data_IF_076321395425
#
_entry.id   IF_076321395425
#
_cell.length_a   1.000
_cell.length_b   1.000
_cell.length_c   1.000
_cell.angle_alpha   90.00
_cell.angle_beta   90.00
_cell.angle_gamma   90.00
#
_symmetry.space_group_name_H-M   'P 1'
#
loop_
_entity.id
_entity.type
_entity.pdbx_description
1 polymer ?
#
# COMPACT_ATOMS: atom_id res chain seq x y z
N UNK A 1 11.85 -24.50 -2.90
CA UNK A 1 10.89 -22.82 -2.97
C UNK A 1 9.57 -23.87 -3.45
N UNK A 2 8.85 -23.25 -2.39
CA UNK A 2 7.05 -23.87 -2.27
C UNK A 2 6.52 -22.84 -3.89
N UNK A 3 6.14 -23.42 -4.72
CA UNK A 3 5.60 -22.78 -5.84
C UNK A 3 3.60 -21.62 -4.93
N UNK A 4 3.67 -20.69 -5.43
CA UNK A 4 2.88 -20.28 -5.13
C UNK A 4 1.45 -21.11 -5.56
N UNK A 5 0.31 -21.15 -4.86
CA UNK A 5 -0.78 -22.35 -4.62
C UNK A 5 -2.03 -21.85 -5.10
N UNK A 6 -3.02 -22.65 -5.65
CA UNK A 6 -4.21 -21.86 -5.55
C UNK A 6 -4.92 -21.65 -4.27
N UNK A 7 -5.47 -20.32 -4.46
CA UNK A 7 -5.63 -19.30 -3.09
C UNK A 7 -7.28 -18.82 -3.44
N UNK A 8 -7.37 -18.35 -4.54
CA UNK A 8 -9.37 -18.31 -4.84
C UNK A 8 -9.68 -18.62 -6.10
N UNK A 9 -11.06 -19.05 -6.04
CA UNK A 9 -11.78 -19.99 -6.88
C UNK A 9 -12.66 -18.73 -7.73
N UNK A 10 -12.70 -18.67 -9.15
CA UNK A 10 -14.23 -17.69 -9.65
C UNK A 10 -15.05 -18.77 -10.23
N UNK A 11 -16.46 -18.83 -9.94
CA UNK A 11 -17.07 -19.41 -9.60
C UNK A 11 -18.97 -18.63 -10.78
N UNK A 12 -19.26 -19.17 -11.80
CA UNK A 12 -20.19 -18.52 -12.14
C UNK A 12 -21.12 -19.70 -12.43
N UNK A 13 -22.46 -19.54 -12.63
CA UNK A 13 -23.42 -20.79 -12.52
C UNK A 13 -23.21 -21.86 -12.02
N UNK A 14 -22.22 -21.71 -10.79
CA UNK A 14 -21.87 -23.03 -10.15
C UNK A 14 -20.59 -23.82 -10.79
N UNK A 15 -20.12 -23.26 -11.77
CA UNK A 15 -19.11 -23.57 -12.47
C UNK A 15 -17.64 -23.32 -12.10
N UNK A 16 -16.72 -23.82 -11.56
CA UNK A 16 -15.39 -23.29 -11.29
C UNK A 16 -14.89 -22.64 -12.70
N UNK A 17 -14.74 -21.79 -13.42
CA UNK A 17 -14.13 -20.77 -14.41
C UNK A 17 -12.77 -20.68 -14.87
N UNK A 18 -12.10 -20.15 -13.56
CA UNK A 18 -11.02 -19.83 -12.95
C UNK A 18 -10.50 -20.08 -11.70
N UNK A 19 -9.37 -19.67 -11.56
CA UNK A 19 -8.39 -20.05 -10.02
C UNK A 19 -7.49 -18.93 -10.48
N UNK A 20 -7.26 -18.11 -9.18
CA UNK A 20 -5.85 -17.25 -8.96
C UNK A 20 -4.90 -17.96 -8.15
N UNK A 21 -3.47 -18.25 -8.49
CA UNK A 21 -2.55 -18.45 -7.39
C UNK A 21 -2.23 -17.91 -6.04
N UNK A 22 -1.86 -17.39 -5.52
CA UNK A 22 -1.08 -16.83 -4.64
C UNK A 22 0.33 -17.38 -3.76
N UNK A 23 0.56 -16.37 -2.82
CA UNK A 23 1.01 -16.74 -1.21
C UNK A 23 0.59 -15.84 -0.55
N UNK A 24 0.42 -16.40 0.61
CA UNK A 24 0.60 -15.50 2.13
C UNK A 24 1.29 -16.06 3.24
N UNK A 25 2.00 -15.14 4.11
CA UNK A 25 2.76 -15.43 4.72
C UNK A 25 2.08 -14.31 6.33
N UNK A 26 2.31 -15.06 7.64
CA UNK A 26 1.94 -14.52 8.27
C UNK A 26 3.00 -14.50 9.18
N UNK A 27 3.95 -13.36 10.17
CA UNK A 27 4.84 -13.38 10.90
C UNK A 27 4.37 -12.92 12.24
N UNK A 28 4.70 -13.60 13.36
CA UNK A 28 4.70 -13.03 15.26
C UNK A 28 5.02 -11.63 15.30
N UNK A 29 4.87 -10.68 16.28
CA UNK A 29 5.46 -9.75 16.83
C UNK A 29 6.85 -9.64 16.55
N UNK A 30 7.70 -10.76 17.10
CA UNK A 30 9.37 -10.79 17.07
C UNK A 30 9.58 -11.38 15.57
N UNK A 31 8.77 -11.20 14.12
CA UNK A 31 9.07 -11.70 13.09
C UNK A 31 9.60 -13.13 13.10
N UNK A 32 9.09 -14.06 13.17
CA UNK A 32 8.88 -15.35 12.80
C UNK A 32 7.94 -15.60 12.24
N UNK A 33 7.94 -16.69 11.60
CA UNK A 33 6.88 -16.95 10.41
C UNK A 33 6.18 -17.76 11.25
N UNK A 34 5.05 -17.92 11.56
CA UNK A 34 4.09 -18.38 12.19
C UNK A 34 2.78 -19.57 11.31
N UNK A 35 3.27 -19.01 9.84
CA UNK A 35 2.04 -19.83 8.91
C UNK A 35 2.59 -18.70 7.47
N UNK A 36 2.85 -20.12 6.53
CA UNK A 36 3.14 -19.60 5.11
C UNK A 36 2.65 -20.45 4.09
N UNK A 37 1.78 -20.12 3.22
CA UNK A 37 1.36 -20.83 2.10
C UNK A 37 1.76 -20.39 0.54
N UNK A 38 2.36 -21.47 -0.55
CA UNK A 38 3.03 -20.04 -1.32
C UNK A 38 4.93 -20.20 -1.27
N UNK A 39 4.86 -20.06 -2.25
CA UNK A 39 6.55 -19.10 -2.03
C UNK A 39 6.40 -17.57 -1.27
N UNK A 40 6.52 -17.43 -0.24
CA UNK A 40 7.05 -16.49 0.05
C UNK A 40 8.06 -15.68 0.36
N UNK A 41 9.02 -15.91 -0.08
CA UNK A 41 10.87 -16.17 0.03
C UNK A 41 11.16 -15.39 -0.96
N UNK A 42 11.00 -15.65 -2.70
CA UNK A 42 11.04 -14.95 -3.90
C UNK A 42 11.26 -13.75 -3.57
N UNK A 43 11.85 -13.12 -4.23
CA UNK A 43 11.61 -11.56 -4.14
C UNK A 43 11.04 -10.92 -4.99
N UNK A 44 9.70 -10.14 -4.29
CA UNK A 44 8.75 -9.44 -5.72
C UNK A 44 8.77 -8.13 -5.21
N UNK A 45 8.28 -7.36 -6.50
CA UNK A 45 7.83 -5.67 -6.06
C UNK A 45 6.69 -6.03 -5.10
N UNK A 46 7.10 -5.00 -4.32
CA UNK A 46 5.81 -4.45 -3.56
C UNK A 46 5.11 -3.61 -3.58
N UNK A 47 5.65 -2.90 -4.43
CA UNK A 47 5.18 -1.17 -5.10
C UNK A 47 4.57 -0.48 -4.19
N UNK A 48 3.17 0.17 -4.08
CA UNK A 48 3.09 0.73 -3.19
C UNK A 48 3.19 0.62 -1.48
N UNK A 49 3.31 -0.68 -1.44
CA UNK A 49 3.19 -1.75 -0.11
C UNK A 49 4.50 -0.99 0.48
N UNK A 50 5.67 -0.85 -0.21
CA UNK A 50 6.71 0.38 0.40
C UNK A 50 6.72 1.46 1.26
N UNK A 51 5.48 2.07 0.34
CA UNK A 51 5.27 3.47 1.10
C UNK A 51 5.09 4.05 2.45
N UNK A 52 5.26 2.88 3.46
CA UNK A 52 5.12 3.34 4.79
C UNK A 52 6.78 3.21 5.65
N UNK A 53 7.42 2.35 5.01
CA UNK A 53 8.97 3.10 5.06
C UNK A 53 9.41 3.64 4.57
N UNK A 54 8.86 4.24 3.29
CA UNK A 54 9.62 5.16 2.67
C UNK A 54 8.61 6.31 3.87
N UNK A 55 7.94 6.69 3.94
CA UNK A 55 7.61 7.97 5.30
C UNK A 55 8.59 7.76 6.14
N UNK A 56 8.97 6.49 7.06
CA UNK A 56 9.49 6.37 7.83
C UNK A 56 10.84 6.51 7.54
N UNK A 57 11.41 6.74 6.53
CA UNK A 57 13.02 6.93 6.54
C UNK A 57 13.15 8.81 5.52
N UNK A 58 11.73 8.81 4.92
CA UNK A 58 11.90 10.42 5.18
C UNK A 58 11.96 11.34 6.40
N UNK A 59 11.10 10.59 7.59
CA UNK A 59 11.50 11.22 9.11
C UNK A 59 12.29 10.84 9.42
N UNK A 60 13.33 10.41 9.34
CA UNK A 60 14.67 9.65 9.95
C UNK A 60 15.32 10.80 9.09
N UNK A 61 15.29 11.03 7.84
CA UNK A 61 16.10 11.98 6.82
C UNK A 61 15.80 13.60 7.46
N UNK A 62 14.78 13.83 8.51
CA UNK A 62 14.08 14.80 9.06
C UNK A 62 13.18 16.06 8.51
N UNK A 63 12.66 15.08 7.70
CA UNK A 63 11.36 15.73 7.12
C UNK A 63 10.12 15.83 8.12
N UNK A 64 9.95 16.95 8.94
CA UNK A 64 8.82 17.66 9.41
C UNK A 64 7.62 18.02 8.85
N UNK A 65 7.02 17.10 9.85
CA UNK A 65 5.34 17.61 9.23
C UNK A 65 4.04 17.74 10.11
N UNK A 66 3.66 18.76 10.45
CA UNK A 66 2.70 19.59 10.90
C UNK A 66 1.50 18.65 11.52
N UNK A 67 0.99 18.11 10.23
CA UNK A 67 -0.08 17.40 10.86
C UNK A 67 -0.07 15.98 10.37
N UNK A 68 -0.69 15.07 11.35
CA UNK A 68 -0.83 13.43 10.95
C UNK A 68 -1.03 13.01 9.70
N UNK A 69 -2.36 13.96 9.34
CA UNK A 69 -2.65 13.92 7.51
C UNK A 69 -1.55 13.85 6.44
N UNK A 70 -0.89 15.12 6.76
CA UNK A 70 0.54 14.79 5.53
C UNK A 70 1.21 14.07 5.65
N UNK A 71 1.62 12.76 6.80
CA UNK A 71 2.04 11.87 7.23
C UNK A 71 1.54 10.69 6.36
N UNK A 72 -0.01 10.56 6.70
CA UNK A 72 -0.79 9.86 5.97
C UNK A 72 -0.67 10.01 4.37
N UNK A 73 -0.52 11.04 4.49
CA UNK A 73 -0.54 11.29 2.44
C UNK A 73 1.03 10.79 1.93
N UNK A 74 2.05 11.26 2.95
CA UNK A 74 3.08 10.54 2.77
C UNK A 74 3.83 9.30 2.20
N UNK A 75 2.52 8.34 3.19
CA UNK A 75 2.46 7.24 2.57
C UNK A 75 1.54 6.64 1.70
N UNK A 76 1.07 7.82 1.13
CA UNK A 76 -0.73 6.58 0.42
C UNK A 76 -0.12 6.76 -1.38
N UNK A 77 -0.94 6.20 -1.96
CA UNK A 77 -1.20 5.97 -3.04
C UNK A 77 -2.77 6.53 -3.06
N UNK A 78 -3.03 7.67 -3.15
CA UNK A 78 -4.66 8.15 -2.99
C UNK A 78 -4.93 8.06 -4.10
N UNK A 79 -6.90 8.28 -4.14
CA UNK A 79 -7.47 7.93 -5.37
C UNK A 79 -7.83 9.71 -6.12
N UNK A 80 -7.27 10.35 -5.61
CA UNK A 80 -7.37 11.97 -6.51
C UNK A 80 -8.52 12.48 -6.69
N UNK A 81 -9.60 12.32 -5.66
CA UNK A 81 -10.03 12.94 -5.25
C UNK A 81 -9.87 14.25 -4.88
N UNK A 82 -10.49 15.39 -4.62
CA UNK A 82 -10.49 17.07 -4.74
C UNK A 82 -9.70 17.75 -3.06
N UNK A 83 -10.40 16.97 -1.79
CA UNK A 83 -9.18 16.86 -0.69
C UNK A 83 -7.23 16.48 -0.66
N UNK A 84 -7.70 15.18 -1.51
CA UNK A 84 -6.02 14.83 -1.68
C UNK A 84 -5.57 16.12 -2.42
N UNK A 85 -6.28 16.12 -3.06
CA UNK A 85 -4.61 17.29 -4.44
C UNK A 85 -5.01 19.13 -3.83
N UNK A 86 -6.11 19.18 -2.98
CA UNK A 86 -5.98 20.08 -1.97
C UNK A 86 -4.61 20.13 -1.11
N UNK A 87 -4.72 18.79 -0.54
CA UNK A 87 -3.72 18.80 0.72
C UNK A 87 -2.26 18.47 -0.28
N UNK A 88 -2.27 17.76 -0.91
CA UNK A 88 -0.62 17.74 -1.75
C UNK A 88 -0.10 18.95 -2.35
N UNK A 89 -1.38 19.75 -2.73
CA UNK A 89 -0.70 21.15 -2.92
C UNK A 89 -0.47 22.09 -1.76
N UNK A 90 -1.81 22.43 -0.65
CA UNK A 90 -1.13 22.98 0.39
C UNK A 90 0.32 22.22 1.10
N UNK A 91 0.76 20.99 1.09
CA UNK A 91 2.16 20.23 1.44
C UNK A 91 3.02 20.95 0.52
N UNK A 92 3.08 21.22 -0.77
CA UNK A 92 3.72 22.08 -1.30
C UNK A 92 4.13 23.25 -1.41
N UNK A 93 3.05 23.88 -1.44
CA UNK A 93 3.09 25.46 -1.05
C UNK A 93 3.95 25.97 0.03
N UNK A 94 3.56 25.03 1.51
CA UNK A 94 4.00 25.17 2.41
C UNK A 94 5.72 25.19 2.81
N UNK A 95 6.33 24.10 1.93
CA UNK A 95 7.90 24.26 1.40
C UNK A 95 8.14 25.30 0.15
N UNK A 96 7.55 26.07 -0.21
CA UNK A 96 8.06 27.13 -1.09
C UNK A 96 8.08 26.48 -2.65
N UNK A 97 7.19 25.44 -3.07
CA UNK A 97 7.25 24.50 -4.38
C UNK A 97 5.70 25.22 -4.98
N UNK A 98 6.03 24.94 -6.21
CA UNK A 98 4.62 24.83 -6.84
C UNK A 98 4.47 23.84 -7.52
N UNK A 99 3.19 23.04 -8.07
CA UNK A 99 3.02 21.50 -8.82
C UNK A 99 3.92 21.07 -9.57
N UNK A 100 4.47 22.47 -10.53
CA UNK A 100 5.72 22.34 -11.36
C UNK A 100 7.35 21.28 -10.73
N UNK A 101 7.02 21.00 -9.69
CA UNK A 101 8.27 20.20 -9.13
C UNK A 101 7.97 18.89 -8.36
N UNK A 102 6.90 18.49 -9.15
CA UNK A 102 6.42 16.98 -9.13
C UNK A 102 7.46 16.55 -10.50
N UNK A 103 7.78 15.32 -9.71
CA UNK A 103 8.29 14.12 -11.21
C UNK A 103 7.91 12.90 -11.68
N UNK A 104 6.94 12.82 -10.67
CA UNK A 104 6.02 11.98 -11.06
C UNK A 104 4.74 12.20 -12.30
N UNK A 105 4.55 11.20 -12.86
CA UNK A 105 3.59 11.39 -14.64
C UNK A 105 2.92 11.85 -14.35
N UNK A 106 2.04 12.55 -15.04
CA UNK A 106 0.56 13.20 -15.57
C UNK A 106 0.05 12.16 -15.54
N UNK A 107 -1.10 11.94 -14.76
CA UNK A 107 -2.64 11.03 -14.15
C UNK A 107 -3.51 11.47 -14.04
N UNK A 108 -4.13 10.56 -14.80
CA UNK A 108 -6.21 11.07 -14.03
C UNK A 108 -6.14 10.63 -12.41
N UNK A 109 -6.70 10.99 -11.38
CA UNK A 109 -7.57 10.64 -10.65
C UNK A 109 -8.19 8.86 -10.82
N UNK A 110 -7.46 8.33 -9.44
CA UNK A 110 -7.86 6.78 -9.72
C UNK A 110 -9.47 6.54 -9.64
N UNK A 111 -9.87 7.54 -8.84
CA UNK A 111 -11.55 7.92 -8.31
C UNK A 111 -12.21 7.75 -9.65
N UNK A 112 -13.09 7.44 -10.17
CA UNK A 112 -13.74 7.50 -11.73
C UNK A 112 -14.86 8.96 -11.56
N UNK A 113 -15.42 9.12 -10.35
CA UNK A 113 -16.20 10.26 -10.21
C UNK A 113 -15.49 11.20 -9.81
N UNK A 114 -13.79 11.11 -9.50
CA UNK A 114 -13.14 12.32 -9.62
C UNK A 114 -12.39 13.10 -10.60
N UNK A 115 -11.97 11.54 -11.36
CA UNK A 115 -11.84 12.01 -12.97
C UNK A 115 -12.63 12.36 -13.86
N UNK A 116 -13.96 12.35 -13.98
CA UNK A 116 -15.20 12.17 -14.38
C UNK A 116 -15.59 14.11 -14.06
N UNK A 117 -15.26 14.27 -13.26
CA UNK A 117 -15.84 15.70 -12.39
C UNK A 117 -14.30 16.45 -13.23
N UNK A 118 -13.39 16.10 -13.29
CA UNK A 118 -12.00 16.94 -13.63
C UNK A 118 -12.27 17.21 -14.81
N UNK A 119 -12.47 16.25 -15.71
CA UNK A 119 -12.75 16.38 -17.39
C UNK A 119 -13.42 17.31 -17.52
N UNK A 120 -15.18 17.64 -16.82
CA UNK A 120 -16.01 18.36 -17.10
C UNK A 120 -15.48 19.88 -16.66
N UNK A 121 -14.70 20.04 -15.68
CA UNK A 121 -13.92 21.11 -15.41
C UNK A 121 -12.62 21.25 -16.20
N UNK A 122 -12.80 20.40 -17.16
CA UNK A 122 -11.71 21.36 -18.23
C UNK A 122 -9.92 21.00 -18.38
N UNK A 123 -10.26 20.26 -16.90
CA UNK A 123 -8.67 19.32 -16.53
C UNK A 123 -8.42 18.80 -17.57
N UNK A 124 -7.27 18.23 -18.10
CA UNK A 124 -6.61 17.20 -18.31
C UNK A 124 -5.63 16.53 -17.10
N UNK A 125 -4.79 15.14 -17.78
CA UNK A 125 -3.99 14.94 -16.95
C UNK A 125 -2.78 15.17 -16.20
N UNK A 126 -2.71 15.49 -14.86
CA UNK A 126 -1.94 16.13 -13.81
C UNK A 126 -1.36 15.18 -13.13
N UNK A 127 0.48 16.05 -13.14
CA UNK A 127 1.01 15.11 -11.68
C UNK A 127 0.48 15.37 -10.55
N UNK A 128 -0.19 16.20 -10.16
CA UNK A 128 -0.70 15.94 -8.82
C UNK A 128 -1.99 15.61 -8.60
N UNK A 129 -2.99 15.30 -9.70
CA UNK A 129 -3.74 13.91 -9.42
C UNK A 129 -3.34 12.53 -9.57
N UNK A 130 -2.32 12.00 -9.88
CA UNK A 130 -1.23 11.40 -9.80
C UNK A 130 -1.14 10.73 -8.52
N UNK A 131 -1.78 8.99 -8.01
CA UNK A 131 -1.98 8.36 -6.96
C UNK A 131 -0.51 8.20 -6.12
N UNK A 132 0.57 8.72 -6.63
CA UNK A 132 1.60 8.99 -5.65
C UNK A 132 1.91 10.32 -5.43
N UNK A 133 1.70 10.99 -5.84
CA UNK A 133 1.47 12.63 -5.75
C UNK A 133 1.76 13.36 -4.49
N UNK A 134 1.50 12.82 -3.23
CA UNK A 134 1.24 12.54 -2.24
C UNK A 134 2.55 12.29 -1.57
N UNK A 135 3.45 11.11 -1.68
CA UNK A 135 4.34 10.79 -1.53
C UNK A 135 5.49 11.66 -2.15
N UNK A 136 5.22 11.84 -3.01
CA UNK A 136 6.02 12.98 -4.33
C UNK A 136 6.31 14.27 -3.18
N UNK A 137 5.30 14.78 -2.99
CA UNK A 137 4.87 16.06 -2.29
C UNK A 137 6.06 15.96 -1.25
N UNK A 138 5.65 14.74 -0.18
CA UNK A 138 6.93 14.57 0.92
C UNK A 138 8.57 14.40 0.99
N UNK A 139 8.24 13.66 -0.38
CA UNK A 139 10.03 13.46 -0.86
C UNK A 139 10.62 14.93 -1.17
N UNK A 140 9.91 15.93 -1.93
CA UNK A 140 10.22 17.21 -2.03
C UNK A 140 10.36 18.19 -1.00
N UNK A 141 9.48 18.22 0.31
CA UNK A 141 9.56 18.25 1.26
C UNK A 141 10.93 18.21 2.16
N UNK A 142 10.75 16.91 2.18
CA UNK A 142 12.09 16.32 2.85
C UNK A 142 13.53 16.76 1.87
N UNK A 143 13.42 16.94 0.86
CA UNK A 143 14.74 17.70 0.08
C UNK A 143 14.96 19.33 0.35
N UNK A 144 13.77 20.24 0.78
CA UNK A 144 13.43 21.32 0.68
C UNK A 144 14.08 21.53 2.45
N UNK A 145 13.72 20.55 3.53
CA UNK A 145 14.17 20.86 4.85
C UNK A 145 15.36 20.82 4.81
N UNK A 146 15.77 19.84 4.05
CA UNK A 146 17.55 19.27 4.49
C UNK A 146 18.27 19.92 3.45
N UNK A 147 17.92 21.00 2.39
CA UNK A 147 18.95 21.94 1.50
C UNK A 147 19.23 20.95 0.41
N UNK A 148 18.36 20.04 0.22
CA UNK A 148 19.07 18.67 -1.53
C UNK A 148 18.46 19.08 -2.59
N UNK A 149 18.72 19.09 -3.65
CA UNK A 149 18.38 18.88 -4.86
C UNK A 149 17.05 18.31 -5.20
N UNK A 150 16.47 18.96 -5.84
CA UNK A 150 14.75 19.16 -6.35
C UNK A 150 14.75 18.33 -7.43
N UNK A 151 16.05 18.66 -8.37
CA UNK A 151 15.62 17.94 -10.12
C UNK A 151 15.72 16.19 -10.10
N UNK A 152 17.01 16.20 -8.76
CA UNK A 152 16.79 14.61 -9.27
C UNK A 152 17.17 13.53 -8.36
N UNK A 153 15.82 13.93 -7.16
CA UNK A 153 15.17 13.32 -5.96
C UNK A 153 14.69 11.59 -6.16
N UNK A 154 14.36 11.61 -7.53
CA UNK A 154 14.17 10.37 -8.07
C UNK A 154 15.10 9.64 -7.81
N UNK A 155 16.65 10.11 -8.62
CA UNK A 155 18.10 9.40 -8.40
C UNK A 155 18.09 8.56 -7.87
N UNK A 156 18.62 7.05 -7.73
CA UNK A 156 19.03 5.84 -6.63
C UNK A 156 20.41 6.57 -5.83
N UNK A 157 20.78 7.40 -6.09
CA UNK A 157 22.00 8.04 -5.64
C UNK A 157 21.65 9.04 -4.46
N UNK A 158 20.28 9.97 -5.36
CA UNK A 158 20.26 11.08 -4.47
C UNK A 158 20.08 10.38 -2.57
N UNK A 159 20.78 11.76 -1.81
CA UNK A 159 20.95 11.21 0.02
C UNK A 159 19.28 10.56 0.28
N UNK A 160 18.50 11.35 -0.28
CA UNK A 160 16.93 10.58 -0.23
C UNK A 160 16.53 9.01 -0.36
N UNK A 161 17.00 8.88 -1.65
CA UNK A 161 16.67 7.48 -1.96
C UNK A 161 17.77 6.82 -1.14
N UNK A 162 19.10 6.47 -0.81
CA UNK A 162 19.76 6.37 -0.05
C UNK A 162 19.12 5.81 1.51
N UNK A 163 18.47 7.41 2.02
CA UNK A 163 17.75 6.99 3.47
C UNK A 163 16.85 6.52 3.06
N UNK A 164 15.82 6.23 2.01
CA UNK A 164 14.53 5.10 1.73
C UNK A 164 15.54 4.05 1.37
N UNK A 165 16.35 3.32 0.94
CA UNK A 165 16.52 2.00 0.82
C UNK A 165 17.06 1.55 1.86
N UNK A 166 18.07 2.19 2.56
CA UNK A 166 18.14 1.58 4.06
C UNK A 166 16.95 2.01 5.12
N UNK A 167 16.31 2.16 5.01
CA UNK A 167 15.10 2.40 6.06
C UNK A 167 14.32 0.99 5.17
N UNK A 168 13.82 0.52 4.33
CA UNK A 168 13.21 -0.37 3.48
C UNK A 168 14.39 -1.39 3.99
N UNK A 169 15.67 -1.55 3.60
CA UNK A 169 16.71 -2.80 4.07
C UNK A 169 16.07 -2.88 5.84
N UNK A 170 16.41 -1.98 6.68
CA UNK A 170 16.21 -2.32 7.99
C UNK A 170 15.10 -3.31 8.50
N UNK A 171 13.95 -2.42 7.93
CA UNK A 171 12.30 -2.76 8.64
C UNK A 171 11.82 -3.98 7.83
N UNK A 172 12.60 -4.53 6.47
CA UNK A 172 12.39 -5.59 6.28
C UNK A 172 13.02 -6.84 6.43
N UNK A 173 13.63 -6.44 7.78
CA UNK A 173 15.38 -7.30 8.00
C UNK A 173 16.09 -8.25 6.82
N UNK A 174 15.53 -7.68 5.69
CA UNK A 174 16.17 -8.40 4.74
C UNK A 174 17.21 -7.42 3.56
N UNK A 175 18.50 -7.44 2.78
CA UNK A 175 18.50 -6.96 1.57
C UNK A 175 17.70 -6.86 0.88
N UNK A 176 17.68 -5.61 -0.09
CA UNK A 176 16.96 -5.59 -1.14
C UNK A 176 17.70 -6.32 -1.89
N UNK A 177 16.60 -7.03 -2.93
CA UNK A 177 17.32 -8.37 -3.99
C UNK A 177 17.14 -7.44 -5.38
N UNK A 178 16.43 -6.11 -5.84
CA UNK A 178 16.96 -5.64 -6.68
C UNK A 178 16.05 -3.90 -6.69
N UNK A 179 16.48 -3.24 -7.72
CA UNK A 179 16.38 -2.42 -7.77
C UNK A 179 15.62 -1.58 -9.30
N UNK A 180 15.09 -1.33 -8.97
CA UNK A 180 13.99 -0.75 -10.70
C UNK A 180 13.17 0.40 -10.07
N UNK A 181 12.38 0.71 -11.46
CA UNK A 181 11.68 2.34 -11.33
C UNK A 181 10.17 1.67 -11.31
N UNK A 182 9.59 2.63 -10.67
CA UNK A 182 7.91 2.10 -10.32
C UNK A 182 7.38 2.93 -11.38
N UNK A 183 6.19 2.84 -11.21
CA UNK A 183 5.16 3.80 -12.22
C UNK A 183 5.05 5.11 -11.96
N UNK A 184 5.57 5.45 -10.92
CA UNK A 184 5.77 7.43 -10.61
C UNK A 184 7.28 7.81 -10.78
N UNK A 185 8.32 6.81 -11.32
CA UNK A 185 9.27 7.22 -12.00
C UNK A 185 10.43 6.78 -10.40
N UNK A 186 10.06 6.45 -9.07
CA UNK A 186 10.58 6.72 -7.76
C UNK A 186 11.59 5.59 -7.92
N UNK A 187 12.56 5.15 -7.29
CA UNK A 187 12.86 3.85 -6.76
C UNK A 187 11.62 2.91 -6.36
N UNK A 188 12.22 1.22 -7.00
CA UNK A 188 11.54 0.20 -6.58
C UNK A 188 12.09 -0.72 -6.13
N UNK A 189 11.99 -0.92 -4.30
CA UNK A 189 12.77 -1.98 -4.01
C UNK A 189 12.21 -3.38 -4.12
N UNK A 190 13.09 -4.60 -4.17
CA UNK A 190 12.17 -5.86 -4.08
C UNK A 190 12.70 -6.84 -2.93
N UNK A 191 12.21 -7.53 -1.87
CA UNK A 191 11.84 -8.02 -1.23
C UNK A 191 11.27 -9.10 -1.25
N UNK A 192 11.14 -10.13 -0.26
CA UNK A 192 10.39 -11.32 0.33
C UNK A 192 9.11 -10.80 0.78
N UNK A 193 7.86 -11.91 0.18
CA UNK A 193 6.73 -11.14 1.43
C UNK A 193 6.91 -11.45 3.04
N UNK A 194 8.08 -12.29 3.25
CA UNK A 194 8.51 -12.36 4.41
C UNK A 194 8.77 -11.14 4.91
N UNK A 195 9.44 -10.55 4.06
CA UNK A 195 10.42 -9.52 5.03
C UNK A 195 9.05 -8.00 4.85
N UNK A 196 8.42 -8.10 3.41
CA UNK A 196 6.99 -7.50 3.85
C UNK A 196 6.36 -7.36 5.02
N UNK A 197 5.85 -8.78 5.54
CA UNK A 197 5.39 -8.93 6.64
C UNK A 197 5.74 -8.13 7.94
N UNK A 198 7.04 -8.72 8.28
CA UNK A 198 7.85 -7.83 9.09
C UNK A 198 7.80 -6.18 8.93
N UNK A 199 7.93 -5.67 7.95
CA UNK A 199 8.47 -4.39 7.70
C UNK A 199 6.83 -3.54 8.37
N UNK A 200 6.08 -4.52 8.26
CA UNK A 200 4.57 -3.92 8.40
C UNK A 200 4.17 -3.99 10.50
N UNK A 201 4.55 -5.48 10.94
CA UNK A 201 5.17 -6.02 12.45
C UNK A 201 5.65 -4.89 13.09
N UNK A 202 7.03 -4.14 12.44
CA UNK A 202 7.37 -3.61 12.82
C UNK A 202 6.99 -1.64 12.95
N UNK A 203 6.72 -1.51 12.00
CA UNK A 203 5.90 -0.10 12.33
C UNK A 203 4.55 -0.37 13.29
N UNK A 204 4.04 -1.10 13.67
CA UNK A 204 2.81 -1.41 14.56
C UNK A 204 3.39 -1.29 16.24
N UNK A 205 4.68 -2.21 16.24
CA UNK A 205 5.16 -3.05 17.28
C UNK A 205 6.07 -1.78 17.81
N UNK A 206 6.36 -0.47 17.38
CA UNK A 206 7.48 0.63 17.71
C UNK A 206 6.64 1.43 18.53
N UNK A 207 7.46 1.45 19.22
CA UNK A 207 6.73 2.42 20.91
C UNK A 207 6.74 4.09 20.23
N UNK A 208 4.83 4.47 20.89
CA UNK A 208 4.43 5.58 20.26
C UNK A 208 5.89 7.47 20.50
N UNK A 209 5.56 7.71 19.30
CA UNK A 209 6.45 9.07 18.73
C UNK A 209 8.04 7.82 18.12
N UNK A 210 8.26 7.04 17.98
CA UNK A 210 9.20 6.72 17.20
C UNK A 210 8.96 6.87 15.83
N UNK A 211 9.56 7.36 14.25
CA UNK A 211 8.99 7.42 13.47
C UNK A 211 8.25 6.34 12.67
N UNK A 212 8.49 5.62 12.59
CA UNK A 212 8.00 3.92 12.29
C UNK A 212 6.37 3.45 12.71
N UNK A 213 6.14 3.88 14.01
CA UNK A 213 5.23 3.99 14.87
C UNK A 213 4.08 5.18 14.12
N UNK A 214 4.89 6.62 14.29
CA UNK A 214 3.97 7.79 14.01
C UNK A 214 3.07 7.31 12.12
N UNK A 215 4.21 6.73 11.07
CA UNK A 215 3.53 6.98 10.21
C UNK A 215 2.57 5.88 10.43
N UNK A 216 2.54 4.81 11.27
CA UNK A 216 1.39 3.39 11.32
C UNK A 216 -0.11 4.45 12.00
N UNK A 217 0.51 5.26 13.12
CA UNK A 217 -0.62 5.77 13.78
C UNK A 217 -1.16 7.24 12.63
N UNK A 218 -0.88 7.50 11.91
CA UNK A 218 -1.37 8.68 10.99
C UNK A 218 -1.80 8.20 9.77
N UNK A 219 -1.15 6.86 8.81
CA UNK A 219 -2.06 6.09 8.61
C UNK A 219 -3.66 5.23 9.24
N UNK A 220 -3.69 5.31 9.98
CA UNK A 220 -4.52 4.19 10.95
C UNK A 220 -5.74 5.62 11.41
N UNK A 221 -5.40 7.02 11.56
CA UNK A 221 -5.93 7.81 11.93
C UNK A 221 -6.79 8.85 10.94
N UNK A 222 -6.08 8.24 9.24
CA UNK A 222 -6.48 9.09 8.02
C UNK A 222 -6.69 7.91 7.00
N UNK A 223 -7.38 7.13 7.28
CA UNK A 223 -7.24 5.96 6.00
C UNK A 223 -7.80 6.46 4.97
N UNK A 224 -8.99 7.02 4.60
CA UNK A 224 -9.19 7.77 3.37
C UNK A 224 -7.81 8.77 2.91
N UNK A 225 -7.54 9.23 3.85
CA UNK A 225 -6.04 9.83 2.96
C UNK A 225 -5.31 8.75 2.22
N UNK A 226 -5.01 7.61 2.77
CA UNK A 226 -4.24 6.88 2.63
C UNK A 226 -4.40 6.74 0.98
N UNK A 227 -6.01 5.83 0.89
CA UNK A 227 -5.84 5.15 -0.50
C UNK A 227 -7.08 5.89 -1.33
N UNK A 228 -8.52 6.49 -0.46
CA UNK A 228 -9.48 7.11 -0.86
C UNK A 228 -10.73 6.58 -0.76
N UNK A 229 -11.69 6.81 -1.46
CA UNK A 229 -12.90 6.38 -1.12
C UNK A 229 -13.21 4.55 -1.73
N UNK A 230 -13.68 4.23 -1.34
CA UNK A 230 -14.48 2.99 -1.98
C UNK A 230 -13.09 2.12 -1.64
N UNK A 231 -11.74 1.87 -1.42
CA UNK A 231 -10.47 1.51 -1.64
C UNK A 231 -10.26 0.61 -0.49
N UNK A 232 -9.37 -0.12 -0.79
CA UNK A 232 -8.82 -1.65 0.09
C UNK A 232 -8.29 -1.00 1.21
N UNK A 233 -7.79 -0.21 1.32
CA UNK A 233 -6.70 0.84 2.75
C UNK A 233 -8.23 0.65 3.45
N UNK A 234 -8.62 2.07 3.34
CA UNK A 234 -9.61 2.70 3.81
C UNK A 234 -10.75 1.53 4.31
N UNK A 235 -10.92 0.86 3.45
CA UNK A 235 -12.09 -0.35 4.65
C UNK A 235 -11.58 -1.02 5.12
N UNK A 236 -10.60 -1.43 5.13
CA UNK A 236 -9.63 -2.31 5.68
C UNK A 236 -9.29 -2.20 7.36
N UNK A 237 -8.93 0.00 7.81
CA UNK A 237 -8.48 0.29 8.29
C UNK A 237 -9.44 0.81 9.42
N UNK A 238 -10.83 1.03 8.56
CA UNK A 238 -11.82 2.05 9.23
C UNK A 238 -12.51 0.68 9.63
N UNK A 239 -12.72 -1.02 9.16
CA UNK A 239 -13.27 -1.68 10.18
C UNK A 239 -12.56 -2.67 11.19
N UNK A 240 -11.46 -2.83 11.32
CA UNK A 240 -10.39 -3.47 12.06
C UNK A 240 -9.64 -2.51 12.72
N UNK A 241 -10.56 -2.29 14.08
CA UNK A 241 -9.48 -0.83 14.86
C UNK A 241 -8.10 -1.67 15.10
N UNK A 242 -7.47 -0.31 14.54
CA UNK A 242 -5.78 -0.96 14.79
C UNK A 242 -5.08 -1.45 13.88
N UNK A 243 -5.68 -1.80 13.15
CA UNK A 243 -5.07 -2.67 11.59
C UNK A 243 -4.19 -1.61 11.32
N UNK A 244 -3.11 -1.85 10.52
CA UNK A 244 -2.36 -0.99 9.49
C UNK A 244 -2.45 -1.74 7.90
N UNK A 245 -2.50 -1.12 7.32
CA UNK A 245 -3.01 -1.66 5.48
C UNK A 245 -2.31 -1.08 4.60
N UNK A 246 -1.69 -1.37 4.06
CA UNK A 246 -1.25 -0.52 2.30
C UNK A 246 -1.38 -1.95 1.08
N UNK A 247 -2.09 -1.48 0.39
CA UNK A 247 -1.97 -2.10 -1.32
C UNK A 247 -1.39 -1.62 -1.62
N UNK A 248 -0.56 -2.07 -2.52
CA UNK A 248 0.10 -2.52 -3.77
C UNK A 248 -0.33 -3.50 -5.48
N UNK A 249 0.10 -2.48 -6.46
CA UNK A 249 -0.48 -3.31 -7.78
C UNK A 249 0.31 -4.81 -7.70
N UNK A 250 -0.03 -5.01 -8.71
CA UNK A 250 0.24 -6.95 -9.31
C UNK A 250 -0.01 -7.60 -8.00
N UNK A 251 -1.63 -7.36 -7.39
CA UNK A 251 -1.93 -8.60 -6.76
C UNK A 251 -1.24 -8.54 -4.95
N UNK A 252 -0.57 -7.34 -4.72
CA UNK A 252 -0.06 -7.10 -3.23
C UNK A 252 -0.78 -6.01 -2.11
N UNK A 253 -0.90 -6.93 -0.85
CA UNK A 253 -1.21 -6.78 -0.05
C UNK A 253 -0.11 -6.70 1.37
N UNK A 254 -0.17 -5.94 1.84
CA UNK A 254 0.24 -5.73 3.57
C UNK A 254 -0.64 -5.80 4.42
N UNK A 255 -0.27 -5.96 5.30
CA UNK A 255 -1.20 -5.88 6.99
C UNK A 255 -0.41 -5.74 7.96
N UNK A 256 -0.43 -5.37 9.30
CA UNK A 256 -0.46 -5.85 10.87
C UNK A 256 -1.87 -5.22 11.73
N UNK A 257 -1.57 -6.51 11.90
CA UNK A 257 -2.76 -6.13 13.37
C UNK A 257 -1.86 -5.37 14.39
N UNK A 258 -3.02 -4.65 15.31
CA UNK A 258 -2.71 -4.08 16.60
C UNK A 258 -1.71 -4.90 17.74
N UNK A 259 -1.46 -5.86 17.37
CA UNK A 259 -0.66 -7.18 18.42
C UNK A 259 1.02 -6.90 18.39
N UNK A 260 0.72 -6.58 16.59
CA UNK A 260 2.31 -6.91 15.89
C UNK A 260 2.19 -7.97 14.86
N UNK A 261 0.92 -8.83 14.42
CA UNK A 261 1.17 -9.97 13.84
C UNK A 261 1.18 -9.56 12.29
N UNK A 262 2.21 -9.37 11.82
CA UNK A 262 2.53 -9.30 10.05
C UNK A 262 1.77 -10.40 9.07
N UNK A 263 1.35 -9.28 7.63
CA UNK A 263 0.53 -10.61 7.26
C UNK A 263 0.85 -9.64 5.67
N UNK A 264 1.16 -10.49 4.93
CA UNK A 264 1.98 -10.24 2.93
C UNK A 264 0.77 -10.99 2.21
N UNK A 265 0.57 -10.81 1.57
CA UNK A 265 -0.51 -11.33 0.29
C UNK A 265 0.02 -11.18 -1.15
N UNK A 266 0.58 -11.97 -1.85
CA UNK A 266 0.85 -11.98 -3.11
C UNK A 266 -0.26 -13.05 -4.11
N UNK A 267 -1.06 -12.39 -5.04
CA UNK A 267 -1.81 -13.05 -6.31
C UNK A 267 -1.14 -13.02 -7.38
N UNK A 268 -0.86 -14.02 -8.12
CA UNK A 268 0.64 -14.25 -9.06
C UNK A 268 0.50 -13.74 -10.11
N UNK A 269 -0.78 -13.39 -10.71
CA UNK A 269 -1.12 -13.12 -11.56
C UNK A 269 -1.46 -11.49 -11.87
N UNK A 270 -1.15 -11.49 -10.24
CA UNK A 270 -1.51 -9.65 -10.09
C UNK A 270 -2.96 -8.82 -9.77
N UNK A 271 -3.53 -9.71 -10.09
CA UNK A 271 -5.41 -9.65 -9.93
C UNK A 271 -5.79 -9.29 -8.78
N UNK A 272 -6.47 -8.09 -9.03
CA UNK A 272 -6.74 -6.75 -7.46
C UNK A 272 -8.05 -7.80 -6.79
N UNK A 273 -8.98 -8.59 -7.58
CA UNK A 273 -10.09 -8.64 -7.39
C UNK A 273 -10.02 -10.34 -6.43
N UNK A 274 -8.85 -10.85 -6.33
CA UNK A 274 -8.62 -11.89 -5.32
C UNK A 274 -8.15 -11.53 -4.12
N UNK A 275 -7.61 -10.30 -4.18
CA UNK A 275 -6.35 -9.93 -3.00
C UNK A 275 -7.69 -9.64 -1.64
N UNK A 276 -8.76 -9.02 -1.34
CA UNK A 276 -9.50 -8.76 -0.50
C UNK A 276 -9.47 -10.35 0.14
N UNK A 277 -10.44 -10.91 -1.09
CA UNK A 277 -11.09 -12.10 -0.38
C UNK A 277 -10.06 -13.32 0.24
N UNK A 278 -8.80 -12.95 0.10
CA UNK A 278 -7.63 -13.69 0.95
C UNK A 278 -7.20 -13.09 1.83
N UNK A 279 -7.19 -11.83 1.93
CA UNK A 279 -6.98 -10.95 3.21
C UNK A 279 -8.59 -11.28 4.40
N UNK A 280 -9.59 -11.20 3.86
CA UNK A 280 -10.32 -11.76 4.92
C UNK A 280 -10.48 -12.76 5.60
N UNK A 281 -10.18 -13.78 4.60
CA UNK A 281 -9.97 -15.44 5.10
C UNK A 281 -8.87 -15.40 5.85
N UNK A 282 -7.46 -14.61 5.51
CA UNK A 282 -6.39 -14.93 6.41
C UNK A 282 -6.56 -14.00 7.28
N UNK A 283 -7.79 -13.01 8.37
CA UNK A 283 -7.70 -12.31 9.14
C UNK A 283 -9.05 -13.76 9.96
N UNK A 284 -9.80 -13.85 9.41
CA UNK A 284 -10.97 -14.97 10.09
C UNK A 284 -9.58 -16.37 10.49
N UNK A 285 -8.84 -16.27 9.88
CA UNK A 285 -8.01 -17.49 10.45
C UNK A 285 -6.88 -16.91 11.87
N UNK A 286 -6.75 -16.19 11.48
CA UNK A 286 -6.16 -15.36 13.26
C UNK A 286 -7.18 -15.12 14.46
N UNK A 287 -8.45 -15.38 14.16
CA UNK A 287 -9.50 -14.92 14.73
C UNK A 287 -10.09 -13.47 14.65
N UNK A 288 -9.35 -12.61 14.13
CA UNK A 288 -10.01 -11.33 14.08
C UNK A 288 -11.29 -11.23 13.39
N UNK A 289 -12.82 -10.62 14.28
CA UNK A 289 -13.85 -10.45 13.77
C UNK A 289 -13.90 -9.57 12.39
N UNK A 290 -14.52 -10.18 11.43
CA UNK A 290 -14.15 -9.86 9.72
C UNK A 290 -15.90 -9.35 9.47
N UNK A 291 -17.16 -9.54 10.83
CA UNK A 291 -18.29 -8.59 10.50
C UNK A 291 -18.50 -7.59 9.56
N UNK A 292 -17.48 -6.30 9.92
CA UNK A 292 -17.56 -5.22 8.63
C UNK A 292 -17.08 -5.59 7.26
N UNK A 293 -16.26 -6.45 7.53
CA UNK A 293 -15.23 -6.88 6.29
C UNK A 293 -16.15 -8.14 5.37
N UNK A 294 -17.24 -8.73 6.01
CA UNK A 294 -17.53 -9.58 4.94
C UNK A 294 -18.33 -9.10 3.31
N UNK A 295 -18.45 -7.66 3.30
CA UNK A 295 -18.83 -7.72 2.05
C UNK A 295 -17.57 -7.64 1.36
N UNK A 296 -16.08 -7.64 1.44
CA UNK A 296 -14.84 -8.16 0.96
C UNK A 296 -14.57 -9.50 0.72
N UNK A 297 -15.24 -10.29 1.68
CA UNK A 297 -14.77 -11.85 1.39
C UNK A 297 -14.97 -12.65 0.15
N UNK A 298 -15.91 -11.85 -0.42
CA UNK A 298 -16.03 -12.49 -2.18
C UNK A 298 -16.59 -11.26 -3.12
N UNK A 299 -15.51 -11.10 -4.39
CA UNK A 299 -16.45 -10.58 -4.97
C UNK A 299 -16.95 -10.64 -5.86
N UNK A 300 -18.48 -10.13 -5.81
CA UNK A 300 -19.59 -10.48 -6.88
C UNK A 300 -19.30 -9.92 -8.47
N UNK A 301 -19.57 -11.49 -9.04
CA UNK A 301 -19.80 -11.97 -10.45
C UNK A 301 -21.37 -11.33 -10.98
N UNK A 302 -21.48 -10.40 -11.91
CA UNK A 302 -22.46 -9.74 -12.64
C UNK A 302 -22.61 -10.36 -13.97
N UNK A 303 -23.97 -10.43 -14.37
CA UNK A 303 -24.11 -11.68 -15.37
C UNK A 303 -25.72 -10.54 -15.98
N UNK A 304 -25.72 -9.75 -17.01
CA UNK A 304 -27.20 -8.92 -17.78
C UNK A 304 -27.65 -8.11 -15.87
N UNK A 305 -26.55 -7.87 -15.62
CA UNK A 305 -27.40 -7.05 -14.20
C UNK A 305 -27.22 -7.84 -13.02
N UNK A 306 -27.77 -9.09 -13.02
CA UNK A 306 -28.25 -10.01 -11.26
C UNK A 306 -26.53 -10.78 -11.09
N UNK A 307 -26.35 -10.99 -10.17
CA UNK A 307 -25.15 -11.79 -9.64
C UNK A 307 -25.42 -13.05 -9.87
N UNK A 308 -24.39 -13.64 -10.87
CA UNK A 308 -24.54 -15.15 -10.79
C UNK A 308 -23.11 -15.80 -10.57
N UNK A 309 -22.60 -15.18 -9.85
CA UNK A 309 -21.57 -15.83 -9.36
C UNK A 309 -20.61 -14.75 -8.17
N UNK A 310 -19.44 -15.38 -8.02
CA UNK A 310 -18.29 -14.78 -7.19
C UNK A 310 -16.97 -15.13 -7.27
N UNK A 311 -16.15 -14.49 -7.22
CA UNK A 311 -14.74 -14.63 -6.85
C UNK A 311 -14.05 -14.68 -5.13
N UNK A 312 -14.01 -16.20 -4.86
CA UNK A 312 -13.91 -16.75 -3.45
C UNK A 312 -13.02 -17.23 -3.27
N UNK A 313 -12.42 -17.62 -1.62
CA UNK A 313 -11.40 -18.18 -1.14
C UNK A 313 -11.49 -19.56 -1.68
N UNK A 314 -10.91 -20.67 -2.28
CA UNK A 314 -10.78 -21.91 -1.92
C UNK A 314 -10.94 -22.38 -0.38
N UNK A 315 -12.03 -22.89 -0.30
CA UNK A 315 -11.80 -24.32 1.35
C UNK A 315 -10.92 -24.59 1.74
N UNK A 316 -10.12 -24.20 2.51
CA UNK A 316 -8.74 -25.21 3.32
C UNK A 316 -7.53 -24.54 2.74
N UNK A 317 -7.57 -23.41 1.54
CA UNK A 317 -6.19 -23.14 1.00
C UNK A 317 -5.74 -22.40 1.98
N UNK A 318 -5.94 -21.78 2.87
CA UNK A 318 -5.15 -21.36 4.29
C UNK A 318 -4.93 -21.94 5.26
N UNK A 319 -5.60 -23.16 5.38
CA UNK A 319 -5.35 -24.07 6.86
C UNK A 319 -3.89 -24.39 7.01
#
# INVERSE_FOLDING_TARGET
MTAAIPLVEIVRGGVREGVHHGSVVVTAPDGSVLRAVGDVDSATYPRSSNKPAQATGMLRAGLELPEQADLALAASSHSGESAHIARVRELLRRNGLSEGALRCPRDWPLNEAARDERAEQGFGRQRIAMNCSGKHSAMLATCVQRGWSLDDYLDPKHPLQVELHATVTELAAEPIAATSVDGCGAPLFAISLTGLARMFSHHVTAAPGLPRRRVADAMRAHPWLVSGSGRADSKLMSAVPGLLSKEGVEGVLALALPDGHGIAIKIEDGAARARLPVAVATLRTLGIDVGELEALAEEPLFGGGERVGAVRPIPGALD
#
